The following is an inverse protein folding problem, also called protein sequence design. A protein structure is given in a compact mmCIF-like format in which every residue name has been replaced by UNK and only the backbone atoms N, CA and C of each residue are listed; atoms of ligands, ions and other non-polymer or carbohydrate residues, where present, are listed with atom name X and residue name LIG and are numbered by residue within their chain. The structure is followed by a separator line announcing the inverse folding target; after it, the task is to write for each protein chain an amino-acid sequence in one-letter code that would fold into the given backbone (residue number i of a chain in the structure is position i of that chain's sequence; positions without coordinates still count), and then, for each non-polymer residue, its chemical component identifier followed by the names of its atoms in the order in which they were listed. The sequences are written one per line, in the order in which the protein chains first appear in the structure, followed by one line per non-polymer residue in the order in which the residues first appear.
data_IF_131715368077
#
_entry.id   IF_131715368077
#
_cell.length_a   1.000
_cell.length_b   1.000
_cell.length_c   1.000
_cell.angle_alpha   90.00
_cell.angle_beta   90.00
_cell.angle_gamma   90.00
#
_symmetry.space_group_name_H-M   'P 1'
#
loop_
_entity.id
_entity.type
_entity.pdbx_description
1 polymer ?
#
# COMPACT_ATOMS: atom_id res chain seq x y z
N UNK A 1 9.95 -17.32 7.01
CA UNK A 1 8.98 -18.18 7.44
C UNK A 1 7.90 -18.27 6.64
N UNK A 2 7.60 -19.74 5.71
CA UNK A 2 6.42 -19.86 5.28
C UNK A 2 5.13 -20.60 6.05
N UNK A 3 4.12 -19.55 5.70
CA UNK A 3 2.67 -20.22 6.04
C UNK A 3 1.59 -20.38 4.92
N UNK A 4 0.45 -21.09 5.32
CA UNK A 4 -0.50 -21.43 4.59
C UNK A 4 -1.50 -21.08 5.45
N UNK A 5 -1.92 -19.88 4.37
CA UNK A 5 -3.33 -19.13 5.47
C UNK A 5 -4.44 -19.81 4.63
N UNK A 6 -5.51 -20.55 5.14
CA UNK A 6 -6.06 -21.19 4.00
C UNK A 6 -6.01 -21.65 2.90
N UNK A 7 -6.52 -21.29 2.00
CA UNK A 7 -6.22 -21.37 0.47
C UNK A 7 -5.05 -20.42 -0.13
N UNK A 8 -4.78 -19.45 0.84
CA UNK A 8 -2.91 -18.22 0.70
C UNK A 8 -1.96 -18.54 0.45
N UNK A 9 -0.94 -18.70 0.00
CA UNK A 9 0.61 -18.78 0.50
C UNK A 9 0.86 -17.30 1.25
N UNK A 10 1.52 -17.27 2.31
CA UNK A 10 2.19 -16.61 2.80
C UNK A 10 3.22 -16.78 3.08
N UNK A 11 4.28 -15.24 2.95
CA UNK A 11 5.87 -15.41 3.53
C UNK A 11 6.00 -14.38 4.74
N UNK A 12 6.39 -14.43 5.68
CA UNK A 12 6.86 -13.82 6.68
C UNK A 12 8.11 -13.04 6.68
N UNK A 13 8.08 -11.47 6.72
CA UNK A 13 9.44 -11.48 6.89
C UNK A 13 9.40 -10.68 7.85
N UNK A 14 10.75 -10.99 8.98
CA UNK A 14 10.82 -10.34 9.79
C UNK A 14 12.39 -10.50 10.67
N UNK A 15 13.14 -9.64 9.72
CA UNK A 15 14.34 -9.17 9.79
C UNK A 15 14.45 -7.94 8.76
N UNK A 16 15.46 -6.89 9.27
CA UNK A 16 15.26 -5.78 8.55
C UNK A 16 15.77 -6.16 7.11
N UNK A 17 16.75 -7.11 7.23
CA UNK A 17 17.53 -7.25 5.88
C UNK A 17 16.64 -7.65 5.18
N UNK A 18 15.54 -8.49 5.34
CA UNK A 18 14.84 -8.49 4.18
C UNK A 18 13.82 -7.84 4.39
N UNK A 19 13.23 -6.76 5.03
CA UNK A 19 12.04 -6.17 4.94
C UNK A 19 12.99 -5.36 3.62
N UNK A 20 14.34 -4.64 3.78
CA UNK A 20 15.21 -4.12 2.87
C UNK A 20 14.79 -4.52 1.29
N UNK A 21 14.66 -6.08 0.83
CA UNK A 21 14.99 -6.58 0.38
C UNK A 21 13.29 -6.16 -0.85
N UNK A 22 12.11 -6.26 -0.12
CA UNK A 22 11.26 -6.53 -0.07
C UNK A 22 10.61 -5.25 -0.27
N UNK A 23 10.57 -4.10 0.51
CA UNK A 23 9.87 -3.05 0.28
C UNK A 23 10.83 -2.04 -0.14
N UNK A 24 12.23 -1.84 -0.39
CA UNK A 24 12.82 -1.41 -1.14
C UNK A 24 13.41 -1.62 -2.33
N UNK A 25 14.55 -2.72 -2.27
CA UNK A 25 14.63 -3.26 -3.33
C UNK A 25 14.08 -3.95 -4.10
N UNK A 26 12.97 -4.47 -4.17
CA UNK A 26 11.99 -4.79 -5.23
C UNK A 26 10.84 -4.34 -4.96
N UNK A 27 10.16 -3.29 -4.00
CA UNK A 27 9.32 -2.92 -3.85
C UNK A 27 8.36 -3.12 -5.15
N UNK A 28 8.19 -2.35 -6.29
CA UNK A 28 7.25 -2.54 -7.11
C UNK A 28 7.21 -3.95 -7.75
N UNK A 29 7.90 -4.98 -7.18
CA UNK A 29 7.50 -6.31 -7.62
C UNK A 29 6.63 -6.71 -6.24
N UNK A 30 6.75 -6.03 -5.13
CA UNK A 30 6.00 -6.41 -4.10
C UNK A 30 4.67 -5.59 -3.90
N UNK A 31 4.43 -4.53 -5.07
CA UNK A 31 3.60 -3.80 -4.56
C UNK A 31 1.96 -4.11 -4.82
N UNK A 32 2.12 -5.61 -5.44
CA UNK A 32 0.25 -6.24 -5.75
C UNK A 32 -0.02 -5.74 -4.33
N UNK A 33 -1.60 -5.35 -4.46
CA UNK A 33 -1.97 -5.47 -3.43
C UNK A 33 -2.81 -6.57 -3.14
N UNK A 34 -3.35 -7.16 -1.78
CA UNK A 34 -4.23 -8.30 -1.89
C UNK A 34 -5.44 -8.41 -2.60
N UNK A 35 -5.96 -8.92 -3.16
CA UNK A 35 -7.69 -9.15 -3.44
C UNK A 35 -8.56 -9.42 -2.81
N UNK A 36 -9.01 -8.89 -1.79
CA UNK A 36 -9.86 -9.69 -0.88
C UNK A 36 -11.44 -8.93 -1.06
N UNK A 37 -12.17 -10.00 -1.38
CA UNK A 37 -14.32 -9.39 -1.50
C UNK A 37 -14.28 -8.23 -0.47
N UNK A 38 -13.94 -8.09 0.88
CA UNK A 38 -14.00 -7.03 2.05
C UNK A 38 -13.47 -6.63 1.55
N UNK A 39 -12.55 -5.97 0.72
CA UNK A 39 -11.96 -4.82 0.27
C UNK A 39 -12.50 -4.76 -0.52
N UNK A 40 -12.79 -5.29 -1.63
CA UNK A 40 -13.18 -4.59 -2.94
C UNK A 40 -14.72 -3.80 -2.31
N UNK A 41 -15.72 -4.62 -1.52
CA UNK A 41 -16.57 -4.41 -0.81
C UNK A 41 -16.61 -2.62 -0.24
N UNK A 42 -15.78 -2.53 0.50
CA UNK A 42 -15.70 -1.48 1.27
C UNK A 42 -15.11 -0.36 0.72
N UNK A 43 -14.13 -0.82 -0.19
CA UNK A 43 -13.43 0.26 -0.39
C UNK A 43 -13.34 0.08 -2.23
N UNK A 44 -14.87 0.32 -2.35
CA UNK A 44 -15.51 0.61 -3.61
C UNK A 44 -14.62 0.33 -4.57
N UNK A 45 -14.41 -1.33 -4.93
CA UNK A 45 -13.71 -1.85 -6.10
C UNK A 45 -12.40 -1.44 -5.87
N UNK A 46 -11.54 -1.70 -4.57
CA UNK A 46 -10.25 -1.62 -4.37
C UNK A 46 -9.43 -0.12 -5.03
N UNK A 47 -10.53 0.95 -4.95
CA UNK A 47 -10.27 2.51 -5.25
C UNK A 47 -9.48 3.34 -4.55
N UNK A 48 -9.76 3.20 -3.22
CA UNK A 48 -9.08 4.01 -2.12
C UNK A 48 -7.32 4.14 -2.34
N UNK A 49 -6.69 4.87 -1.72
CA UNK A 49 -5.22 5.13 -1.45
C UNK A 49 -4.56 3.47 -0.69
N UNK A 50 -5.15 3.09 0.08
CA UNK A 50 -4.27 1.92 0.81
C UNK A 50 -4.31 0.44 0.32
N UNK A 51 -5.67 -0.13 -0.75
CA UNK A 51 -5.35 -1.10 -1.28
C UNK A 51 -5.71 -1.36 -3.03
N UNK A 52 -5.34 -0.11 -3.87
CA UNK A 52 -5.62 -0.29 -4.86
C UNK A 52 -4.82 -0.65 -5.91
N UNK A 53 -4.27 -1.53 -6.66
CA UNK A 53 -3.25 -2.30 -7.43
C UNK A 53 -2.27 -0.88 -7.73
N UNK A 54 -1.05 -1.22 -7.98
CA UNK A 54 -0.22 -0.49 -8.30
C UNK A 54 -0.16 -0.39 -9.97
N UNK A 55 -0.17 0.91 -10.17
CA UNK A 55 -0.66 1.28 -11.80
C UNK A 55 -0.43 2.92 -11.64
N UNK A 56 -1.30 3.33 -13.19
CA UNK A 56 -0.89 4.73 -13.07
C UNK A 56 -2.41 5.46 -11.80
N UNK A 57 -3.19 4.78 -11.89
CA UNK A 57 -4.26 5.33 -11.08
C UNK A 57 -3.84 5.74 -9.55
N UNK A 58 -3.43 4.74 -8.55
CA UNK A 58 -2.76 4.54 -7.90
C UNK A 58 -1.66 5.62 -7.25
N UNK A 59 -0.84 5.26 -8.22
CA UNK A 59 0.57 6.81 -8.69
C UNK A 59 -0.28 8.16 -8.20
N UNK A 60 -1.72 8.54 -9.48
CA UNK A 60 -1.88 9.50 -9.22
C UNK A 60 -2.59 9.60 -7.86
N UNK A 61 -3.12 8.92 -7.40
CA UNK A 61 -3.70 9.27 -5.81
C UNK A 61 -2.57 9.57 -4.93
N UNK A 62 -1.42 8.70 -5.05
CA UNK A 62 -0.46 8.82 -4.04
C UNK A 62 0.35 10.45 -3.96
N UNK A 63 0.58 10.47 -5.08
CA UNK A 63 0.79 11.94 -5.69
C UNK A 63 -0.25 13.02 -4.54
N UNK A 64 -1.54 12.91 -5.51
CA UNK A 64 -2.52 13.94 -4.79
C UNK A 64 -1.89 14.05 -3.23
N UNK A 65 -2.33 12.62 -2.53
CA UNK A 65 -2.51 12.45 -1.18
C UNK A 65 -0.55 13.43 -0.55
N UNK A 66 0.00 13.10 -0.91
CA UNK A 66 1.26 13.51 -0.79
C UNK A 66 1.51 14.82 -0.73
N UNK A 67 0.41 15.71 -2.30
CA UNK A 67 1.00 17.33 -2.20
C UNK A 67 -0.08 17.75 -1.45
N UNK A 68 -1.45 17.31 -1.18
CA UNK A 68 -2.30 17.99 -0.32
C UNK A 68 -2.43 17.29 1.06
N UNK A 69 -2.06 16.38 1.39
CA UNK A 69 -2.24 15.91 2.77
C UNK A 69 -1.46 15.71 4.05
N UNK A 70 0.20 15.27 3.01
CA UNK A 70 1.50 15.14 3.82
C UNK A 70 2.18 15.71 3.66
N UNK A 71 2.58 16.60 2.78
CA UNK A 71 3.31 17.99 2.77
C UNK A 71 3.52 18.84 3.87
N UNK A 72 4.01 18.79 5.01
CA UNK A 72 4.29 20.00 5.71
C UNK A 72 3.89 21.41 5.61
N UNK A 73 4.08 21.80 4.59
CA UNK A 73 3.31 23.41 4.17
C UNK A 73 1.83 23.67 4.15
N UNK A 74 1.13 22.07 4.40
CA UNK A 74 -0.09 22.18 4.41
C UNK A 74 -0.50 21.71 5.97
N UNK A 75 0.24 21.19 6.45
CA UNK A 75 0.19 20.29 7.93
C UNK A 75 -0.18 21.78 9.05
N UNK A 76 0.96 22.86 8.53
CA UNK A 76 1.48 24.33 8.91
C UNK A 76 -0.09 25.21 8.87
N UNK A 77 -0.97 25.05 7.85
CA UNK A 77 -1.80 26.03 7.36
C UNK A 77 -3.43 25.37 7.68
N UNK A 78 -3.57 23.87 8.33
CA UNK A 78 -4.94 23.67 9.01
C UNK A 78 -4.51 24.75 10.69
N UNK A 79 -5.20 25.86 10.36
CA UNK A 79 -5.30 26.68 11.36
C UNK A 79 -6.21 25.93 12.46
N UNK A 80 -6.02 26.26 13.28
CA UNK A 80 -7.42 25.86 14.92
C UNK A 80 -8.43 26.42 14.26
#
# INVERSE_FOLDING_TARGET
MYLRLGEVDTIVVSSPAAAQQVLQTNDVRFASRLNLLVLETIFYNNLNIGVAPHGTYWRGLHKLCTLELLLCARCGSSAP
#
